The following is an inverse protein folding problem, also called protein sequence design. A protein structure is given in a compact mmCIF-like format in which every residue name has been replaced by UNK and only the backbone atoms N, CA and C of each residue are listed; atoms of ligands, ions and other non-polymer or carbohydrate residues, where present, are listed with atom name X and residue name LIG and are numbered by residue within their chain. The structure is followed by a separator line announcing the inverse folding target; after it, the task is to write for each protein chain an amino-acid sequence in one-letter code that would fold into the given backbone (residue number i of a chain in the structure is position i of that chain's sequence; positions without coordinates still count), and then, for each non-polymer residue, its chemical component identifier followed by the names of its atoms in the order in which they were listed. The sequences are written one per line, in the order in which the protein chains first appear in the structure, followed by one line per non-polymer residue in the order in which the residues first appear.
data_IF_748811385328
#
_entry.id   IF_748811385328
#
_cell.length_a   1.000
_cell.length_b   1.000
_cell.length_c   1.000
_cell.angle_alpha   90.00
_cell.angle_beta   90.00
_cell.angle_gamma   90.00
#
_symmetry.space_group_name_H-M   'P 1'
#
loop_
_entity.id
_entity.type
_entity.pdbx_description
1 polymer ?
#
# COMPACT_ATOMS: atom_id res chain seq x y z
N UNK A 1 8.53 8.32 4.00
CA UNK A 1 7.87 7.04 3.48
C UNK A 1 6.70 6.86 4.18
N UNK A 2 5.77 7.38 5.38
CA UNK A 2 4.65 7.27 5.64
C UNK A 2 3.98 7.99 5.56
N UNK A 3 3.58 9.47 5.73
CA UNK A 3 3.37 10.41 4.52
C UNK A 3 2.87 10.24 3.06
N UNK A 4 4.00 9.51 2.65
CA UNK A 4 3.82 9.31 0.85
C UNK A 4 2.73 8.01 0.64
N UNK A 5 2.81 7.16 1.37
CA UNK A 5 2.23 6.04 1.68
C UNK A 5 0.60 5.81 2.23
N UNK A 6 0.25 7.03 2.75
CA UNK A 6 -0.97 7.54 3.35
C UNK A 6 -1.62 8.54 1.87
N UNK A 7 -0.71 9.21 1.31
CA UNK A 7 -1.19 10.11 0.29
C UNK A 7 -1.84 8.94 -0.66
N UNK A 8 -0.64 8.35 -1.01
CA UNK A 8 -1.33 6.98 -2.15
C UNK A 8 -2.28 6.27 -1.87
N UNK A 9 -2.54 5.63 -0.72
CA UNK A 9 -3.72 5.09 -0.04
C UNK A 9 -4.92 6.11 -0.31
N UNK A 10 -4.99 7.43 0.01
CA UNK A 10 -6.00 8.24 0.50
C UNK A 10 -6.68 8.12 -0.93
N UNK A 11 -5.64 8.82 -1.83
CA UNK A 11 -6.15 8.75 -3.38
C UNK A 11 -6.43 7.87 -4.14
N UNK A 12 -6.16 6.63 -3.92
CA UNK A 12 -6.37 5.71 -4.47
C UNK A 12 -8.49 4.90 -3.92
N UNK A 13 -8.41 5.38 -2.89
CA UNK A 13 -9.32 5.18 -1.94
C UNK A 13 -10.65 5.85 -1.94
N UNK A 14 -10.12 7.04 -2.60
CA UNK A 14 -10.62 8.63 -2.85
C UNK A 14 -11.11 9.15 -1.32
N UNK A 15 -10.41 9.22 -0.32
CA UNK A 15 -11.03 9.43 1.16
C UNK A 15 -9.13 11.18 1.57
N UNK A 16 -9.47 11.20 2.74
CA UNK A 16 -8.40 12.30 3.29
C UNK A 16 -7.39 11.37 3.85
N UNK A 17 -6.36 11.86 3.31
CA UNK A 17 -5.18 11.30 3.94
C UNK A 17 -4.78 11.20 5.78
N UNK A 18 -5.59 12.14 6.17
CA UNK A 18 -5.48 12.19 7.80
C UNK A 18 -6.56 10.79 8.12
N UNK A 19 -7.47 10.73 7.17
CA UNK A 19 -7.99 9.32 7.44
C UNK A 19 -7.42 8.11 7.71
N UNK A 20 -6.55 7.80 7.06
CA UNK A 20 -5.66 6.75 6.67
C UNK A 20 -5.03 6.63 8.19
N UNK A 21 -5.12 6.26 9.21
CA UNK A 21 -4.69 5.31 10.07
C UNK A 21 -3.89 4.51 10.46
N UNK A 22 -3.41 3.71 11.43
CA UNK A 22 -2.70 2.22 11.47
C UNK A 22 -4.20 0.95 11.03
N UNK A 23 -4.81 1.11 11.37
CA UNK A 23 -6.04 -0.14 11.36
C UNK A 23 -6.33 0.24 9.60
N UNK A 24 -6.11 1.32 8.64
CA UNK A 24 -6.65 1.00 7.45
C UNK A 24 -6.27 -0.33 6.90
N UNK A 25 -7.37 -0.72 5.58
CA UNK A 25 -6.98 -2.22 5.39
C UNK A 25 -8.22 -2.20 4.31
N UNK A 26 -8.45 -3.27 3.85
CA UNK A 26 -9.39 -3.93 2.47
C UNK A 26 -10.91 -4.03 3.53
N UNK A 27 -10.79 -4.02 4.33
CA UNK A 27 -12.27 -3.95 5.08
C UNK A 27 -12.56 -3.20 6.02
N UNK A 28 -11.75 -2.07 6.90
CA UNK A 28 -11.78 -1.29 7.63
C UNK A 28 -11.65 0.26 6.27
N UNK A 29 -11.18 0.58 5.43
CA UNK A 29 -11.55 1.09 4.87
C UNK A 29 -12.09 1.70 3.70
N UNK A 30 -12.63 3.18 3.65
CA UNK A 30 -14.00 2.53 2.53
C UNK A 30 -13.47 2.91 0.63
N UNK A 31 -13.89 2.30 -0.03
CA UNK A 31 -13.35 2.12 -1.32
C UNK A 31 -12.29 0.89 -1.88
N UNK A 32 -11.43 0.34 -0.39
CA UNK A 32 -9.93 -0.14 -0.36
C UNK A 32 -10.64 -1.48 -0.76
N UNK A 33 -11.66 -1.92 -1.60
CA UNK A 33 -12.24 -3.59 -2.28
C UNK A 33 -10.65 -3.34 -3.08
N UNK A 34 -11.36 -4.81 -3.81
CA UNK A 34 -10.02 -5.53 -4.61
C UNK A 34 -9.70 -5.17 -5.54
N UNK A 35 -10.15 -3.73 -6.29
CA UNK A 35 -10.02 -3.17 -7.66
C UNK A 35 -9.20 -1.76 -6.45
N UNK A 36 -9.03 -1.26 -5.85
CA UNK A 36 -8.75 -0.16 -5.14
C UNK A 36 -7.42 -0.67 -4.66
N UNK A 37 -7.38 -1.99 -3.71
CA UNK A 37 -6.22 -2.84 -3.32
C UNK A 37 -4.91 -2.43 -4.39
N UNK A 38 -5.07 -3.22 -5.78
CA UNK A 38 -4.25 -3.49 -6.63
C UNK A 38 -4.02 -2.15 -7.15
N UNK A 39 -4.74 -1.00 -7.50
CA UNK A 39 -4.63 0.63 -7.87
C UNK A 39 -3.28 0.72 -6.63
N UNK A 40 -3.47 0.42 -5.18
CA UNK A 40 -2.46 1.13 -4.29
C UNK A 40 -1.64 0.57 -4.55
N UNK A 41 -1.30 -1.21 -5.07
CA UNK A 41 -0.19 -1.80 -4.95
C UNK A 41 0.66 -1.20 -6.09
N UNK A 42 0.57 -0.89 -7.36
CA UNK A 42 0.99 -0.40 -8.22
C UNK A 42 1.16 1.10 -8.02
N UNK A 43 0.50 1.90 -7.62
CA UNK A 43 1.02 2.98 -7.07
C UNK A 43 2.29 3.01 -6.04
N UNK A 44 2.24 2.10 -5.25
CA UNK A 44 3.59 1.85 -4.17
C UNK A 44 4.80 0.74 -5.11
N UNK A 45 4.24 0.68 -6.10
CA UNK A 45 6.03 -0.34 -6.79
C UNK A 45 6.27 1.04 -7.72
N UNK A 46 5.58 1.79 -8.11
CA UNK A 46 5.54 3.30 -9.19
C UNK A 46 6.23 4.16 -7.84
N UNK A 47 5.98 4.46 -6.93
CA UNK A 47 6.40 5.74 -5.85
C UNK A 47 7.92 5.27 -5.13
N UNK A 48 7.82 3.78 -4.81
CA UNK A 48 8.92 3.00 -4.12
C UNK A 48 9.71 2.23 -4.44
N UNK A 49 9.62 2.20 -5.96
CA UNK A 49 10.47 1.45 -6.75
C UNK A 49 10.91 -0.34 -6.47
N UNK A 50 9.26 -0.62 -5.71
CA UNK A 50 9.65 -2.05 -5.50
C UNK A 50 8.65 -2.54 -6.76
N UNK A 51 9.07 -3.72 -6.69
CA UNK A 51 8.49 -5.00 -7.05
C UNK A 51 7.04 -5.98 -6.09
N UNK A 52 6.23 -5.76 -6.50
CA UNK A 52 5.44 -6.93 -5.46
C UNK A 52 4.73 -8.03 -6.68
N UNK A 53 4.87 -9.11 -6.24
CA UNK A 53 4.40 -10.08 -6.91
C UNK A 53 2.99 -10.70 -6.21
N UNK A 54 2.30 -11.23 -6.90
CA UNK A 54 0.70 -11.63 -6.40
C UNK A 54 0.96 -12.40 -5.27
N UNK A 55 1.74 -12.90 -4.38
CA UNK A 55 1.57 -13.73 -3.43
C UNK A 55 2.08 -12.33 -1.98
N UNK A 56 2.53 -11.51 -2.64
CA UNK A 56 3.25 -10.15 -1.78
C UNK A 56 1.81 -9.53 -1.86
N UNK A 57 1.39 -8.95 -3.01
CA UNK A 57 -0.03 -8.43 -2.74
C UNK A 57 -1.20 -9.08 -1.66
N UNK A 58 -1.45 -10.10 -2.34
CA UNK A 58 -2.10 -10.90 -1.33
C UNK A 58 -2.24 -11.00 0.20
N UNK A 59 -0.47 -10.55 0.42
CA UNK A 59 -0.61 -10.51 1.95
C UNK A 59 -0.03 -9.08 2.66
N UNK A 60 -0.56 -7.70 1.48
CA UNK A 60 -0.35 -7.20 2.11
C UNK A 60 -1.58 -6.19 2.37
N UNK A 61 -2.55 -6.38 3.03
CA UNK A 61 -4.13 -6.11 2.85
C UNK A 61 -4.10 -4.88 3.89
N UNK A 62 -3.27 -4.35 4.91
CA UNK A 62 -3.48 -3.15 5.43
C UNK A 62 -2.10 -2.46 5.64
N UNK A 63 -2.59 -1.03 5.51
CA UNK A 63 -1.24 -0.04 5.89
C UNK A 63 -0.14 -0.05 6.53
N UNK A 64 -0.27 -0.67 8.09
CA UNK A 64 0.64 -1.44 8.21
C UNK A 64 1.75 -2.71 7.90
N UNK A 65 0.71 -3.37 7.02
CA UNK A 65 1.44 -5.03 6.59
C UNK A 65 2.30 -4.20 5.21
N UNK A 66 1.69 -3.51 4.59
CA UNK A 66 2.78 -2.17 3.45
C UNK A 66 3.76 -1.29 4.19
N UNK A 67 3.72 -0.74 4.99
CA UNK A 67 4.54 0.27 5.08
C UNK A 67 5.66 -1.00 6.29
N UNK A 68 5.33 -2.10 7.21
CA UNK A 68 5.98 -3.30 7.33
C UNK A 68 7.53 -3.73 6.50
N UNK A 69 6.32 -4.03 5.53
CA UNK A 69 6.94 -4.65 4.45
C UNK A 69 8.18 -3.15 3.68
N UNK A 70 7.49 -2.48 3.51
CA UNK A 70 8.63 -1.57 3.09
C UNK A 70 9.80 -0.74 3.74
N UNK A 71 9.36 -0.92 5.04
CA UNK A 71 10.34 -0.68 6.10
C UNK A 71 11.47 -1.58 6.45
N UNK A 72 10.95 -3.30 5.95
CA UNK A 72 11.74 -4.10 6.23
C UNK A 72 12.42 -5.00 4.73
N UNK A 73 11.65 -3.93 3.43
CA UNK A 73 11.97 -4.10 2.15
C UNK A 73 13.46 -4.25 1.62
N UNK A 74 14.15 -5.22 1.84
CA UNK A 74 15.68 -5.74 1.35
C UNK A 74 15.74 -4.88 -0.28
N UNK A 75 16.67 -4.40 -0.41
CA UNK A 75 17.14 -3.98 -1.90
C UNK A 75 17.24 -5.65 -2.39
N UNK A 76 16.43 -6.17 -3.26
CA UNK A 76 16.14 -6.61 -3.71
C UNK A 76 17.10 -6.63 -5.49
N UNK A 77 18.81 -6.25 -5.35
CA UNK A 77 19.17 -6.13 -6.53
C UNK A 77 18.68 -6.49 -7.67
N UNK A 78 18.34 -5.75 -8.68
CA UNK A 78 18.25 -6.57 -10.18
C UNK A 78 18.88 -7.60 -10.45
N UNK A 79 18.76 -8.56 -11.03
CA UNK A 79 19.23 -9.53 -11.74
C UNK A 79 20.27 -8.88 -13.20
#
# INVERSE_FOLDING_TARGET
MEKKLKFIIANCCQIEPSVVGGDAGINATPNWDSFGHLQIMVCVEQEFGVVLDTKTIAQLTSYKDILKYLKTGKKKNGK
#
